data_IF_482735691727
#
_entry.id   IF_482735691727
#
_cell.length_a   1.000
_cell.length_b   1.000
_cell.length_c   1.000
_cell.angle_alpha   90.00
_cell.angle_beta   90.00
_cell.angle_gamma   90.00
#
_symmetry.space_group_name_H-M   'P 1'
#
loop_
_entity.id
_entity.type
_entity.pdbx_description
1 polymer ?
#
# COMPACT_ATOMS: atom_id res chain seq x y z
N UNK A 1 12.62 -1.49 -15.83
CA UNK A 1 12.30 -1.35 -14.54
C UNK A 1 12.94 -0.11 -13.71
N UNK A 2 12.38 1.04 -13.64
CA UNK A 2 13.06 2.12 -12.59
C UNK A 2 14.09 1.51 -11.34
N UNK A 3 14.80 2.77 -11.91
CA UNK A 3 15.98 2.42 -10.57
C UNK A 3 15.94 2.56 -8.97
N UNK A 4 14.41 3.31 -9.11
CA UNK A 4 14.03 3.44 -7.65
C UNK A 4 13.00 1.99 -7.24
N UNK A 5 12.56 1.60 -8.19
CA UNK A 5 11.85 -0.01 -7.81
C UNK A 5 12.51 -0.95 -7.46
N UNK A 6 14.24 -1.20 -8.40
CA UNK A 6 15.78 -2.02 -7.78
C UNK A 6 16.36 -1.47 -6.18
N UNK A 7 16.32 -0.34 -6.17
CA UNK A 7 17.10 0.28 -4.78
C UNK A 7 15.62 -0.46 -3.59
N UNK A 8 13.97 -0.52 -3.74
CA UNK A 8 13.27 -1.02 -2.82
C UNK A 8 13.18 -2.17 -2.71
N UNK A 9 13.18 -3.25 -4.26
CA UNK A 9 13.54 -4.54 -4.21
C UNK A 9 14.61 -4.82 -3.04
N UNK A 10 15.64 -4.02 -2.88
CA UNK A 10 17.31 -4.39 -2.39
C UNK A 10 17.02 -3.92 -0.66
N UNK A 11 16.53 -2.93 -0.34
CA UNK A 11 16.05 -2.33 0.76
C UNK A 11 15.08 -3.54 1.32
N UNK A 12 13.62 -3.97 1.43
CA UNK A 12 12.92 -4.38 1.20
C UNK A 12 13.36 -6.09 1.52
N UNK A 13 14.38 -6.37 0.52
CA UNK A 13 15.16 -7.76 1.05
C UNK A 13 16.14 -7.77 2.06
N UNK A 14 16.79 -6.68 2.60
CA UNK A 14 17.28 -6.64 3.78
C UNK A 14 16.64 -7.30 5.31
N UNK A 15 15.11 -6.26 4.77
CA UNK A 15 14.66 -6.38 6.15
C UNK A 15 12.99 -7.35 6.24
N UNK A 16 13.24 -8.30 4.89
CA UNK A 16 11.99 -9.29 4.74
C UNK A 16 12.49 -10.28 5.92
N UNK A 17 11.36 -10.75 7.05
CA UNK A 17 11.92 -12.13 7.58
C UNK A 17 10.39 -13.12 7.33
N UNK A 18 10.19 -13.57 6.51
CA UNK A 18 9.80 -14.58 5.96
C UNK A 18 8.36 -14.38 5.31
N UNK A 19 7.38 -14.90 5.48
CA UNK A 19 6.04 -14.12 4.31
C UNK A 19 5.55 -12.82 3.92
N UNK A 20 5.36 -12.82 5.73
CA UNK A 20 5.04 -11.41 6.08
C UNK A 20 6.03 -10.97 7.18
N UNK A 21 6.29 -9.51 7.32
CA UNK A 21 7.23 -9.06 7.91
C UNK A 21 6.56 -8.03 8.64
N UNK A 22 6.34 -7.83 10.12
CA UNK A 22 6.47 -6.30 10.44
C UNK A 22 7.63 -6.05 10.67
N UNK A 23 7.21 -4.14 10.72
CA UNK A 23 8.89 -3.70 10.54
C UNK A 23 8.69 -2.64 11.61
N UNK A 24 9.69 -1.63 12.30
CA UNK A 24 9.97 -1.04 12.91
C UNK A 24 8.51 0.36 12.77
N UNK A 25 8.25 0.13 11.83
CA UNK A 25 7.28 1.61 11.38
C UNK A 25 5.60 0.69 11.27
N UNK A 26 4.77 0.83 12.70
CA UNK A 26 3.57 0.27 12.58
C UNK A 26 2.97 -0.14 11.77
N UNK A 27 2.82 0.85 10.77
CA UNK A 27 1.96 0.56 9.77
C UNK A 27 2.36 -0.17 8.08
N UNK A 28 3.63 -0.13 8.31
CA UNK A 28 4.55 -1.18 6.93
C UNK A 28 4.82 -2.42 6.97
N UNK A 29 4.16 -3.20 6.14
CA UNK A 29 5.16 -4.80 6.40
C UNK A 29 5.54 -5.01 5.22
N UNK A 30 6.37 -5.50 4.87
CA UNK A 30 7.00 -6.44 3.82
C UNK A 30 6.71 -7.71 3.74
N UNK A 31 6.07 -8.02 2.33
CA UNK A 31 5.73 -9.50 1.76
C UNK A 31 6.81 -9.89 1.27
N UNK A 32 6.81 -10.93 1.30
CA UNK A 32 8.31 -12.30 0.36
C UNK A 32 7.61 -13.27 0.06
N UNK A 33 7.66 -14.19 -1.01
CA UNK A 33 7.70 -15.74 -1.03
C UNK A 33 8.63 -15.73 -2.17
N UNK A 34 8.83 -16.85 -1.73
CA UNK A 34 10.05 -17.75 -3.11
C UNK A 34 8.95 -18.85 -3.73
N UNK A 35 7.66 -18.85 -3.30
CA UNK A 35 7.20 -19.89 -4.14
C UNK A 35 5.38 -19.41 -4.42
N UNK A 36 5.09 -20.31 -5.26
CA UNK A 36 3.78 -19.61 -5.48
C UNK A 36 2.90 -19.96 -4.37
N UNK A 37 1.82 -19.49 -4.35
CA UNK A 37 0.57 -20.21 -3.11
C UNK A 37 -1.01 -20.91 -3.75
N UNK A 38 -0.98 -21.72 -3.08
CA UNK A 38 -2.05 -21.60 -3.99
C UNK A 38 -3.46 -20.81 -3.48
N UNK A 39 -4.64 -20.20 -3.89
CA UNK A 39 -5.67 -19.64 -4.02
C UNK A 39 -5.73 -19.71 -2.04
N UNK A 40 -5.70 -18.41 -1.24
CA UNK A 40 -5.89 -18.57 0.26
C UNK A 40 -6.71 -17.28 0.28
N UNK A 41 -8.02 -17.73 1.26
CA UNK A 41 -8.43 -16.73 1.43
C UNK A 41 -8.06 -16.06 2.52
N UNK A 42 -8.51 -14.24 2.47
CA UNK A 42 -7.87 -13.50 3.56
C UNK A 42 -8.94 -12.57 3.23
N UNK A 43 -8.73 -11.29 4.50
CA UNK A 43 -9.84 -10.64 5.18
C UNK A 43 -8.95 -9.51 4.29
N UNK A 44 -9.19 -8.84 3.83
CA UNK A 44 -8.67 -7.25 3.55
C UNK A 44 -9.47 -6.44 4.18
N UNK A 45 -7.91 -5.35 4.99
CA UNK A 45 -8.07 -4.08 5.95
C UNK A 45 -7.73 -3.42 5.26
N UNK A 46 -7.73 -2.20 4.89
CA UNK A 46 -7.75 -0.98 4.36
C UNK A 46 -6.14 -0.91 4.16
N UNK A 47 -5.82 -1.15 3.03
CA UNK A 47 -4.28 -1.13 2.96
C UNK A 47 -4.14 -0.87 1.46
N UNK A 48 -2.90 0.17 1.34
CA UNK A 48 -2.41 0.36 -0.17
C UNK A 48 -1.06 -0.55 0.21
N UNK A 49 -1.13 -1.52 -1.12
CA UNK A 49 -0.20 -2.18 -1.68
C UNK A 49 0.84 -2.11 -2.85
N UNK A 50 1.94 -1.74 -2.67
CA UNK A 50 3.32 -1.63 -3.45
C UNK A 50 3.53 -3.36 -4.57
N UNK A 51 3.31 -3.41 -5.22
CA UNK A 51 3.94 -5.14 -5.70
C UNK A 51 5.97 -4.29 -6.25
N UNK A 52 6.34 -5.18 -6.18
CA UNK A 52 7.83 -4.80 -6.10
C UNK A 52 8.37 -5.47 -7.04
N UNK A 53 7.93 -6.73 -6.84
CA UNK A 53 8.58 -7.58 -7.42
C UNK A 53 7.44 -9.59 -7.41
N UNK A 54 7.70 -9.91 -9.11
CA UNK A 54 6.68 -10.99 -8.96
C UNK A 54 5.12 -10.89 -9.37
N UNK A 55 4.34 -11.79 -9.33
CA UNK A 55 3.27 -11.25 -9.41
C UNK A 55 2.18 -12.03 -8.66
N UNK A 56 0.77 -11.08 -8.10
CA UNK A 56 0.20 -11.73 -7.36
C UNK A 56 -1.30 -11.22 -7.85
N UNK A 57 -2.20 -12.42 -7.85
CA UNK A 57 -3.90 -12.24 -8.39
C UNK A 57 -4.68 -12.42 -7.09
N UNK A 58 -5.86 -11.57 -7.07
CA UNK A 58 -6.92 -11.32 -6.22
C UNK A 58 -7.86 -11.47 -6.37
N UNK A 59 -8.68 -12.29 -5.91
CA UNK A 59 -10.20 -12.44 -6.34
C UNK A 59 -11.00 -12.05 -5.37
N UNK A 60 -11.71 -10.79 -5.86
CA UNK A 60 -12.75 -10.09 -4.82
C UNK A 60 -14.35 -10.17 -5.38
N UNK A 61 -15.23 -10.67 -4.91
CA UNK A 61 -16.38 -11.04 -5.14
C UNK A 61 -16.14 -11.74 -7.11
N UNK A 62 -16.33 -11.93 -7.68
CA UNK A 62 -16.43 -12.23 -8.98
C UNK A 62 -15.12 -11.24 -9.85
N UNK A 63 -14.58 -10.54 -9.73
CA UNK A 63 -13.43 -9.88 -10.45
C UNK A 63 -12.32 -10.57 -10.10
N UNK A 64 -11.51 -11.09 -10.71
CA UNK A 64 -9.86 -11.34 -10.53
C UNK A 64 -8.76 -9.93 -10.96
N UNK A 65 -8.08 -9.48 -9.97
CA UNK A 65 -7.55 -8.74 -10.68
C UNK A 65 -5.99 -9.05 -9.91
N UNK A 66 -5.12 -8.55 -11.50
CA UNK A 66 -3.49 -9.30 -11.05
C UNK A 66 -2.49 -8.46 -11.40
N UNK A 67 -1.49 -8.32 -10.16
CA UNK A 67 -0.60 -7.12 -9.81
C UNK A 67 0.91 -7.78 -10.07
N UNK A 68 1.11 -7.08 -11.28
CA UNK A 68 2.57 -7.13 -11.09
C UNK A 68 3.57 -5.50 -10.89
N UNK A 69 5.04 -6.07 -10.92
CA UNK A 69 6.19 -5.29 -10.55
C UNK A 69 5.65 -3.75 -10.84
N UNK A 70 5.48 -2.49 -10.29
CA UNK A 70 5.28 -1.57 -9.98
C UNK A 70 4.21 -0.90 -10.04
N UNK A 71 3.09 -1.93 -9.90
CA UNK A 71 1.50 -1.87 -9.86
C UNK A 71 1.10 -1.32 -8.46
N UNK A 72 0.41 -0.72 -7.51
CA UNK A 72 -0.25 -0.32 -6.44
C UNK A 72 -1.50 -0.30 -6.68
N UNK A 73 -2.31 -1.08 -5.49
CA UNK A 73 -3.79 -1.10 -5.27
C UNK A 73 -4.25 -0.13 -3.70
N UNK A 74 -5.44 -0.07 -3.30
CA UNK A 74 -6.03 0.31 -2.73
C UNK A 74 -7.03 -0.72 -2.49
N UNK A 75 -7.17 -1.47 -1.27
CA UNK A 75 -8.29 -1.75 -0.80
C UNK A 75 -8.45 -0.60 0.08
N UNK A 76 -9.69 -0.14 0.42
CA UNK A 76 -10.18 0.75 0.97
C UNK A 76 -11.57 0.22 1.82
N UNK A 77 -12.26 -1.05 1.90
CA UNK A 77 -13.23 -1.52 2.62
C UNK A 77 -12.52 -2.69 3.03
N UNK A 78 -13.39 -3.40 4.46
CA UNK A 78 -12.86 -4.97 4.89
C UNK A 78 -14.20 -6.03 3.51
N UNK A 79 -13.19 -6.49 3.03
CA UNK A 79 -13.61 -7.52 1.76
C UNK A 79 -13.12 -8.82 1.99
N UNK A 80 -13.97 -10.17 2.08
CA UNK A 80 -13.33 -11.15 1.41
C UNK A 80 -12.92 -11.28 0.32
N UNK A 81 -11.39 -11.77 0.45
CA UNK A 81 -10.84 -11.72 -0.87
C UNK A 81 -10.05 -13.41 -0.86
N UNK A 82 -9.79 -13.64 -2.58
CA UNK A 82 -9.01 -14.97 -2.22
C UNK A 82 -7.77 -14.46 -2.86
N UNK A 83 -6.40 -14.34 -2.37
CA UNK A 83 -5.21 -14.25 -2.64
C UNK A 83 -4.41 -15.26 -3.44
N UNK A 84 -3.43 -14.90 -4.22
CA UNK A 84 -2.36 -16.08 -5.08
C UNK A 84 -1.39 -15.71 -5.34
N UNK A 85 -0.40 -15.75 -5.19
CA UNK A 85 0.91 -15.66 -5.07
C UNK A 85 1.22 -16.33 -7.01
N UNK A 86 1.33 -15.58 -7.94
CA UNK A 86 1.33 -16.77 -9.16
C UNK A 86 3.01 -16.71 -9.51
N UNK A 87 3.79 -15.60 -9.47
CA UNK A 87 5.18 -14.85 -9.95
C UNK A 87 5.59 -14.59 -9.11
N UNK A 88 6.11 -15.94 -8.62
CA UNK A 88 7.20 -15.90 -7.17
C UNK A 88 8.07 -17.58 -7.43
N UNK A 89 9.77 -17.12 -7.24
CA UNK A 89 10.37 -18.23 -7.07
C UNK A 89 11.73 -17.89 -6.60
N UNK A 90 12.83 -19.20 -6.19
CA UNK A 90 13.76 -18.71 -5.20
C UNK A 90 14.59 -17.19 -6.02
N UNK A 91 14.72 -17.28 -7.24
CA UNK A 91 15.59 -16.96 -7.94
C UNK A 91 15.02 -15.46 -8.42
N UNK A 92 13.76 -15.40 -7.99
CA UNK A 92 12.58 -13.76 -8.10
C UNK A 92 11.54 -14.20 -7.42
N UNK A 93 12.08 -13.97 -5.97
CA UNK A 93 10.80 -13.84 -4.96
C UNK A 93 9.82 -12.98 -5.29
N UNK A 94 8.88 -13.32 -5.01
CA UNK A 94 7.14 -12.09 -5.13
C UNK A 94 7.58 -11.17 -3.91
N UNK A 95 7.46 -9.95 -4.16
CA UNK A 95 8.09 -9.12 -2.80
C UNK A 95 7.34 -7.35 -3.45
N UNK A 96 6.68 -7.13 -2.23
CA UNK A 96 5.88 -6.11 -1.69
C UNK A 96 5.62 -5.43 -0.43
N UNK A 97 5.00 -3.95 -0.63
CA UNK A 97 5.27 -3.00 0.72
C UNK A 97 3.66 -3.11 0.92
N UNK A 98 3.40 -3.73 1.93
CA UNK A 98 2.37 -2.78 2.57
C UNK A 98 1.68 -1.54 3.61
N UNK A 99 1.16 -0.79 2.85
CA UNK A 99 1.22 0.43 3.79
C UNK A 99 -0.51 0.46 5.05
N UNK A 100 -0.55 0.06 5.65
CA UNK A 100 -2.15 -0.23 6.82
C UNK A 100 -2.70 1.11 6.70
N UNK A 101 -3.81 1.73 5.95
CA UNK A 101 -4.72 3.24 5.58
C UNK A 101 -5.08 3.48 6.95
N UNK A 102 -4.59 4.40 7.57
CA UNK A 102 -5.73 5.20 9.07
C UNK A 102 -6.54 5.90 8.46
N UNK A 103 -8.32 6.10 9.05
CA UNK A 103 -8.89 6.90 8.54
C UNK A 103 -9.18 8.03 9.20
N UNK A 104 -8.57 8.49 10.14
CA UNK A 104 -7.95 9.61 11.05
C UNK A 104 -6.71 10.37 10.23
N UNK A 105 -5.65 9.76 9.68
CA UNK A 105 -4.76 10.46 8.40
C UNK A 105 -5.11 11.18 7.44
N UNK A 106 -6.19 10.06 6.64
CA UNK A 106 -6.55 10.71 5.67
C UNK A 106 -8.27 11.33 5.88
N UNK A 107 -8.74 11.81 6.70
CA UNK A 107 -9.86 12.46 7.01
C UNK A 107 -9.08 13.58 7.33
N UNK A 108 -8.03 13.85 8.26
CA UNK A 108 -7.16 15.25 8.44
C UNK A 108 -6.76 15.85 7.26
N UNK A 109 -6.43 14.91 6.10
CA UNK A 109 -5.64 15.31 4.99
C UNK A 109 -6.58 15.73 3.92
N UNK A 110 -8.18 15.69 4.08
CA UNK A 110 -9.21 15.52 3.39
C UNK A 110 -9.62 17.17 3.82
N UNK A 111 -9.81 17.18 5.10
CA UNK A 111 -9.80 18.81 5.72
C UNK A 111 -8.77 19.87 5.22
N UNK A 112 -7.60 19.49 5.53
CA UNK A 112 -6.30 20.52 5.24
C UNK A 112 -6.18 20.91 3.33
N UNK A 113 -6.72 19.28 2.62
CA UNK A 113 -6.85 19.75 1.69
C UNK A 113 -8.37 19.67 0.73
N UNK A 114 -8.66 20.67 0.28
CA UNK A 114 -10.29 20.50 -0.68
C UNK A 114 -9.89 20.24 -2.01
N UNK A 115 -9.00 18.40 -2.34
CA UNK A 115 -8.64 18.10 -3.15
C UNK A 115 -10.87 17.59 -4.14
N UNK A 116 -10.49 18.26 -5.57
CA UNK A 116 -11.62 17.63 -6.47
C UNK A 116 -11.25 17.13 -7.00
N UNK A 117 -11.93 15.77 -7.36
CA UNK A 117 -12.04 15.27 -8.81
C UNK A 117 -12.03 13.74 -8.39
N UNK A 118 -13.48 13.49 -9.68
CA UNK A 118 -13.83 12.01 -9.72
C UNK A 118 -12.73 11.03 -10.60
N UNK A 119 -12.77 9.47 -10.30
CA UNK A 119 -13.26 8.30 -11.12
C UNK A 119 -12.89 7.49 -10.18
N UNK A 120 -14.19 6.39 -10.60
CA UNK A 120 -14.72 5.33 -9.47
C UNK A 120 -13.81 3.92 -10.75
N UNK A 121 -12.84 4.04 -10.67
CA UNK A 121 -12.77 2.43 -11.03
C UNK A 121 -11.71 1.42 -10.60
N UNK A 122 -11.97 0.14 -10.57
CA UNK A 122 -11.08 -1.23 -10.31
C UNK A 122 -10.32 -1.37 -11.24
N UNK A 123 -9.52 -0.26 -11.46
CA UNK A 123 -7.92 -0.10 -12.17
C UNK A 123 -6.82 -0.07 -11.55
N UNK A 124 -5.34 -1.17 -11.88
CA UNK A 124 -4.54 -1.31 -11.37
C UNK A 124 -3.98 -0.35 -12.13
N UNK A 125 -3.12 0.62 -10.91
CA UNK A 125 -2.53 1.58 -11.38
C UNK A 125 -0.90 1.79 -10.87
N UNK A 126 -0.19 2.38 -11.95
CA UNK A 126 1.41 2.54 -11.74
C UNK A 126 2.06 3.37 -11.08
N UNK A 127 2.67 2.99 -9.62
CA UNK A 127 3.15 3.93 -8.73
C UNK A 127 4.03 4.68 -9.79
N UNK A 128 3.72 6.69 -9.60
CA UNK A 128 4.61 6.93 -10.05
C UNK A 128 6.08 7.45 -9.21
N UNK A 129 6.95 7.90 -9.82
CA UNK A 129 8.29 8.36 -9.76
C UNK A 129 8.20 9.00 -7.95
N UNK A 130 7.11 9.99 -8.06
CA UNK A 130 6.88 10.51 -6.64
C UNK A 130 6.42 9.44 -5.48
N UNK A 131 5.70 9.39 -5.85
CA UNK A 131 5.17 7.84 -4.75
C UNK A 131 6.64 6.90 -4.47
N UNK A 132 6.74 6.69 -5.54
CA UNK A 132 8.19 5.20 -5.19
C UNK A 132 8.99 5.51 -4.24
N UNK A 133 9.71 7.24 -4.61
CA UNK A 133 10.52 8.03 -3.78
C UNK A 133 10.11 8.28 -2.18
N UNK A 134 8.59 8.36 -2.02
CA UNK A 134 7.91 8.21 -0.86
C UNK A 134 8.36 7.17 -0.37
N UNK A 135 8.02 6.07 -0.75
CA UNK A 135 8.48 4.75 -0.36
C UNK A 135 9.83 4.08 0.13
N UNK A 136 10.53 4.75 -0.78
CA UNK A 136 12.18 4.93 -0.50
C UNK A 136 12.58 5.29 0.67
N UNK A 137 12.03 6.85 0.81
CA UNK A 137 12.80 7.59 1.90
C UNK A 137 12.01 6.31 3.04
N UNK A 138 10.78 6.07 3.23
CA UNK A 138 10.28 5.17 3.96
C UNK A 138 10.98 4.10 4.60
N UNK A 139 11.49 3.07 3.63
CA UNK A 139 12.28 2.25 3.78
C UNK A 139 13.43 2.23 4.27
N UNK A 140 14.27 3.42 3.78
CA UNK A 140 15.21 3.78 4.38
C UNK A 140 15.70 4.59 5.99
N UNK A 141 14.10 4.35 6.92
CA UNK A 141 14.38 4.54 8.11
C UNK A 141 14.18 3.77 9.01
N UNK A 142 14.12 2.42 8.05
CA UNK A 142 14.55 0.59 8.81
C UNK A 142 15.85 0.60 8.67
N UNK A 143 16.46 1.04 8.25
CA UNK A 143 18.18 1.21 8.27
C UNK A 143 18.68 2.07 9.43
N UNK A 144 17.73 3.10 9.83
CA UNK A 144 18.06 4.23 11.41
C UNK A 144 16.95 4.35 11.88
N UNK A 145 16.63 3.14 12.69
CA UNK A 145 15.49 3.08 13.65
C UNK A 145 15.45 4.09 15.09
N UNK A 146 16.44 5.40 15.12
CA UNK A 146 16.26 6.03 15.51
C UNK A 146 15.34 7.28 15.16
N UNK A 147 15.47 7.69 13.65
CA UNK A 147 14.67 8.56 12.83
C UNK A 147 13.60 8.46 12.52
N UNK A 148 12.70 6.96 12.99
CA UNK A 148 11.48 6.34 13.10
C UNK A 148 10.74 7.40 13.57
N UNK A 149 10.27 7.73 15.10
CA UNK A 149 9.80 8.06 15.95
C UNK A 149 9.39 10.00 14.97
N UNK A 150 10.60 10.64 14.64
CA UNK A 150 10.33 12.15 13.92
C UNK A 150 9.68 11.86 12.25
N UNK A 151 10.20 10.73 12.04
CA UNK A 151 10.24 10.88 10.32
C UNK A 151 8.87 9.99 9.92
N UNK A 152 8.70 8.92 10.09
CA UNK A 152 8.37 8.21 9.81
C UNK A 152 6.43 8.85 9.76
N UNK A 153 5.98 9.16 11.08
CA UNK A 153 4.62 10.23 10.36
C UNK A 153 4.30 11.39 9.57
N UNK A 154 5.52 11.90 9.14
CA UNK A 154 5.68 12.81 7.86
C UNK A 154 5.12 12.01 6.90
N UNK A 155 6.45 10.87 6.72
CA UNK A 155 6.25 10.09 4.97
C UNK A 155 5.01 9.27 5.06
N UNK A 156 4.54 8.27 6.54
CA UNK A 156 2.93 8.30 6.37
C UNK A 156 1.92 9.31 5.31
N UNK A 157 2.11 10.37 6.34
CA UNK A 157 1.37 11.01 5.77
C UNK A 157 1.67 11.87 4.14
N UNK A 158 2.59 11.98 3.68
CA UNK A 158 3.05 11.78 2.24
C UNK A 158 2.48 10.78 1.44
N UNK A 159 2.68 9.34 2.04
CA UNK A 159 2.05 8.52 1.17
C UNK A 159 0.97 8.81 1.06
N UNK A 160 0.10 8.49 2.03
CA UNK A 160 -1.29 8.75 2.38
C UNK A 160 -2.08 10.24 1.38
N UNK A 161 -0.83 10.96 1.34
CA UNK A 161 -1.52 12.15 0.24
C UNK A 161 -1.31 11.69 -1.09
N UNK A 162 -0.50 11.46 -1.51
CA UNK A 162 0.13 10.92 -2.76
C UNK A 162 -1.02 9.93 -3.26
N UNK A 163 -1.38 8.78 -2.52
CA UNK A 163 -2.23 8.23 -3.25
C UNK A 163 -3.64 8.69 -2.81
N UNK A 164 -4.27 9.72 -2.14
CA UNK A 164 -5.27 10.47 -2.33
C UNK A 164 -5.27 11.68 -3.31
N UNK A 165 -4.16 11.76 -4.36
CA UNK A 165 -4.10 12.38 -5.25
C UNK A 165 -3.95 11.45 -6.26
N UNK A 166 -3.55 10.21 -5.91
CA UNK A 166 -3.54 9.35 -7.27
C UNK A 166 -5.11 9.10 -7.63
N UNK A 167 -5.12 8.11 -8.77
CA UNK A 167 -6.27 7.51 -9.06
C UNK A 167 -6.94 6.88 -8.48
N UNK A 168 -6.74 6.50 -7.43
CA UNK A 168 -7.47 5.29 -6.23
C UNK A 168 -7.77 6.26 -5.05
N UNK A 169 -7.64 7.73 -5.59
CA UNK A 169 -8.10 8.52 -4.49
C UNK A 169 -9.37 8.57 -3.69
N UNK A 170 -10.31 8.21 -5.10
CA UNK A 170 -12.04 7.85 -4.54
C UNK A 170 -11.92 7.19 -3.24
N UNK A 171 -11.76 5.88 -3.46
CA UNK A 171 -11.73 5.19 -2.57
C UNK A 171 -11.39 5.16 -1.45
N UNK A 172 -10.40 6.34 -1.06
CA UNK A 172 -9.74 6.52 0.34
C UNK A 172 -10.94 7.14 0.78
N UNK A 173 -11.50 8.31 -0.21
CA UNK A 173 -12.51 9.58 0.33
C UNK A 173 -13.79 9.06 0.65
N UNK A 174 -13.98 7.70 -0.13
CA UNK A 174 -15.51 7.07 0.24
C UNK A 174 -15.55 6.38 1.20
N UNK A 175 -14.12 5.47 1.73
CA UNK A 175 -14.07 4.87 2.90
C UNK A 175 -14.32 5.93 4.26
N UNK A 176 -13.23 7.44 4.19
CA UNK A 176 -13.93 7.94 5.19
C UNK A 176 -15.03 8.55 5.80
N UNK A 177 -15.54 8.73 4.31
CA UNK A 177 -17.44 9.44 4.29
C UNK A 177 -18.17 7.94 5.31
N UNK A 178 -17.94 6.85 4.87
CA UNK A 178 -18.50 5.83 5.16
C UNK A 178 -18.00 5.99 6.84
N UNK A 179 -16.72 5.49 7.45
CA UNK A 179 -16.77 5.90 8.77
C UNK A 179 -17.06 6.92 9.56
N UNK A 180 -18.15 8.05 8.97
CA UNK A 180 -18.53 8.67 9.49
C UNK A 180 -17.83 10.08 10.47
N UNK A 181 -16.38 9.58 10.17
CA UNK A 181 -15.37 10.95 10.89
C UNK A 181 -15.31 12.19 10.06
N UNK A 182 -14.95 12.09 8.54
CA UNK A 182 -15.60 13.35 7.98
C UNK A 182 -16.38 14.55 8.73
N UNK A 183 -18.07 13.17 8.59
CA UNK A 183 -18.79 13.95 9.43
C UNK A 183 -18.90 14.58 10.77
N UNK A 184 -18.09 13.94 11.36
CA UNK A 184 -17.75 14.21 13.04
C UNK A 184 -16.69 14.92 13.00
N UNK A 185 -15.86 15.94 11.92
CA UNK A 185 -14.88 16.88 12.08
C UNK A 185 -15.58 17.52 11.66
N UNK A 186 -16.52 17.76 10.21
CA UNK A 186 -17.15 18.99 10.13
C UNK A 186 -18.17 19.81 11.27
N UNK A 187 -18.66 19.13 12.09
CA UNK A 187 -19.49 19.37 12.80
C UNK A 187 -18.78 20.14 14.49
N UNK A 188 -17.27 19.73 14.52
CA UNK A 188 -16.20 20.61 15.35
C UNK A 188 -16.46 21.43 15.14
#
# INVERSE_FOLDING_TARGET
>A
MSDILQELIAMAGRHARGRRTKTAISRVTIGRSELPTPPLPELCQPTALLVLQGTKTVLIGDRTLAYSAGSYFVYAVEAPATSQLIGASSACPYMALAFAIDIELIAGLLIDHRVAIDDDSFVTYTADDDLLDAWRRMLRLLDRPEEIPVLAPMLEREIAFRLLQGPQGEKLRQLARADGRLSQIRRA
#
